data_IF_570291273869
#
_entry.id   IF_570291273869
#
_cell.length_a   1.000
_cell.length_b   1.000
_cell.length_c   1.000
_cell.angle_alpha   90.00
_cell.angle_beta   90.00
_cell.angle_gamma   90.00
#
_symmetry.space_group_name_H-M   'P 1'
#
loop_
_entity.id
_entity.type
_entity.pdbx_description
1 polymer ?
#
# COMPACT_ATOMS: atom_id res chain seq x y z
N UNK A 1 -35.60 2.15 55.32
CA UNK A 1 -36.83 2.95 54.85
C UNK A 1 -36.11 2.30 53.71
N UNK A 2 -36.99 1.61 52.29
CA UNK A 2 -36.19 0.77 51.32
C UNK A 2 -36.44 1.57 50.05
N UNK A 3 -35.39 1.52 49.69
CA UNK A 3 -35.40 1.17 47.83
C UNK A 3 -36.11 2.54 47.00
N UNK A 4 -35.25 3.46 46.46
CA UNK A 4 -34.88 4.49 45.45
C UNK A 4 -34.30 3.66 44.39
N UNK A 5 -35.57 3.35 43.59
CA UNK A 5 -36.35 2.66 42.24
C UNK A 5 -35.18 3.41 41.19
N UNK A 6 -33.79 2.03 40.60
CA UNK A 6 -33.53 2.33 39.49
C UNK A 6 -34.58 2.83 38.39
N UNK A 7 -34.96 3.66 37.68
CA UNK A 7 -35.72 3.79 36.34
C UNK A 7 -34.47 4.41 35.33
N UNK A 8 -33.88 3.60 34.93
CA UNK A 8 -32.90 3.47 33.36
C UNK A 8 -33.84 3.39 32.39
N UNK A 9 -34.38 4.85 31.48
CA UNK A 9 -35.29 4.95 30.57
C UNK A 9 -34.14 4.96 29.56
N UNK A 10 -33.92 3.65 28.71
CA UNK A 10 -33.13 3.60 27.21
C UNK A 10 -33.46 4.67 26.33
N UNK A 11 -34.25 5.06 26.43
CA UNK A 11 -34.47 6.65 25.84
C UNK A 11 -33.61 7.96 25.66
N UNK A 12 -33.22 8.14 24.63
CA UNK A 12 -32.36 9.62 24.42
C UNK A 12 -32.92 10.30 25.11
N UNK A 13 -32.78 11.61 25.85
CA UNK A 13 -33.07 13.17 26.37
C UNK A 13 -33.19 13.92 24.73
N UNK A 14 -31.99 13.43 23.66
CA UNK A 14 -32.28 14.13 22.55
C UNK A 14 -33.44 14.00 21.70
N UNK A 15 -34.19 14.84 20.96
CA UNK A 15 -34.69 14.14 19.62
C UNK A 15 -34.11 13.07 18.45
N UNK A 16 -34.74 12.18 18.70
CA UNK A 16 -33.98 10.84 17.57
C UNK A 16 -34.44 11.73 15.68
N UNK A 17 -35.22 12.49 15.63
CA UNK A 17 -36.22 12.90 14.41
C UNK A 17 -35.21 14.15 13.94
N UNK A 18 -34.51 14.82 14.58
CA UNK A 18 -33.38 15.98 14.36
C UNK A 18 -31.75 16.08 14.81
N UNK A 19 -30.94 15.64 13.73
CA UNK A 19 -29.27 15.12 14.28
C UNK A 19 -28.67 16.31 14.78
N UNK A 20 -29.42 17.57 14.57
CA UNK A 20 -28.62 19.09 15.41
C UNK A 20 -29.16 18.69 16.87
N UNK A 21 -29.74 18.05 17.26
CA UNK A 21 -30.30 17.99 19.26
C UNK A 21 -29.59 17.61 20.16
N UNK A 22 -28.45 16.90 19.14
CA UNK A 22 -26.97 16.48 20.14
C UNK A 22 -25.64 16.48 19.64
N UNK A 23 -24.78 16.32 20.39
CA UNK A 23 -23.34 16.37 19.70
C UNK A 23 -22.64 15.31 19.76
N UNK A 24 -21.95 15.12 18.74
CA UNK A 24 -20.89 13.61 18.42
C UNK A 24 -21.10 12.91 19.47
N UNK A 25 -20.15 13.10 21.03
CA UNK A 25 -19.65 13.04 22.12
C UNK A 25 -20.58 12.80 22.96
N UNK A 26 -21.08 13.28 22.77
CA UNK A 26 -22.80 12.86 23.64
C UNK A 26 -24.02 11.83 23.29
N UNK A 27 -23.55 12.04 21.99
CA UNK A 27 -24.60 10.59 21.45
C UNK A 27 -23.40 9.47 21.68
N UNK A 28 -22.10 9.66 21.18
CA UNK A 28 -21.19 8.07 21.03
C UNK A 28 -21.77 7.86 23.26
N UNK A 29 -21.17 8.88 24.17
CA UNK A 29 -21.44 8.05 25.41
C UNK A 29 -22.69 7.05 26.09
N UNK A 30 -23.98 8.26 24.96
CA UNK A 30 -25.38 7.14 24.92
C UNK A 30 -25.29 5.85 24.49
N UNK A 31 -24.54 5.92 23.65
CA UNK A 31 -24.39 4.07 22.23
C UNK A 31 -23.58 3.28 23.20
N UNK A 32 -22.48 4.00 23.72
CA UNK A 32 -21.90 3.07 24.71
C UNK A 32 -22.53 2.23 25.60
N UNK A 33 -23.83 3.27 26.31
CA UNK A 33 -24.23 2.63 27.40
C UNK A 33 -25.32 1.47 27.05
N UNK A 34 -26.12 2.31 25.74
CA UNK A 34 -27.69 1.63 25.59
C UNK A 34 -26.73 0.73 23.86
N UNK A 35 -26.47 0.57 23.30
CA UNK A 35 -26.42 0.36 21.95
C UNK A 35 -26.63 -1.10 21.71
N UNK A 36 -26.45 -1.83 22.89
CA UNK A 36 -26.83 -3.45 22.63
C UNK A 36 -28.72 -3.73 22.62
N UNK A 37 -29.29 -2.56 23.52
CA UNK A 37 -30.72 -2.92 23.40
C UNK A 37 -31.26 -1.98 22.34
N UNK A 38 -30.61 -1.20 22.06
CA UNK A 38 -30.78 -0.51 20.69
C UNK A 38 -31.39 -1.32 19.47
N UNK A 39 -31.99 -1.21 18.39
CA UNK A 39 -32.78 -2.43 17.11
C UNK A 39 -31.11 -2.03 16.39
N UNK A 40 -30.93 -3.16 15.38
CA UNK A 40 -29.97 -2.91 14.51
C UNK A 40 -30.12 -1.73 12.92
N UNK A 41 -30.97 -0.57 13.75
CA UNK A 41 -31.16 0.39 12.90
C UNK A 41 -29.98 1.56 13.10
N UNK A 42 -29.60 1.56 14.54
CA UNK A 42 -28.80 2.64 14.80
C UNK A 42 -27.26 1.96 14.83
N UNK A 43 -26.27 2.76 14.30
CA UNK A 43 -25.35 2.52 14.31
C UNK A 43 -23.92 3.69 14.99
N UNK A 44 -22.99 3.23 15.66
CA UNK A 44 -22.09 4.09 15.69
C UNK A 44 -21.01 4.72 14.75
N UNK A 45 -20.72 5.73 14.21
CA UNK A 45 -20.16 5.75 13.44
C UNK A 45 -18.82 6.29 13.85
N UNK A 46 -17.67 5.55 14.28
CA UNK A 46 -16.52 6.07 14.49
C UNK A 46 -15.55 6.09 13.90
N UNK A 47 -15.18 7.63 13.41
CA UNK A 47 -14.11 7.78 12.70
C UNK A 47 -12.88 7.10 12.10
N UNK A 48 -12.43 6.86 13.77
CA UNK A 48 -10.69 5.98 13.78
C UNK A 48 -11.24 4.67 13.34
N UNK A 49 -12.56 4.00 13.88
CA UNK A 49 -12.83 2.66 13.27
C UNK A 49 -13.09 2.64 11.89
N UNK A 50 -13.81 3.78 11.44
CA UNK A 50 -13.11 3.62 9.83
C UNK A 50 -12.37 4.03 9.20
N UNK A 51 -11.34 4.58 9.99
CA UNK A 51 -10.03 4.53 9.61
C UNK A 51 -9.41 3.76 8.80
N UNK A 52 -9.36 3.06 10.49
CA UNK A 52 -8.43 1.43 10.22
C UNK A 52 -8.88 0.55 9.50
N UNK A 53 -10.26 0.25 9.17
CA UNK A 53 -11.06 -0.51 8.05
C UNK A 53 -10.13 0.10 6.77
N UNK A 54 -9.94 0.89 6.84
CA UNK A 54 -9.41 1.72 5.34
C UNK A 54 -8.55 0.31 4.34
N UNK A 55 -8.39 0.78 3.23
CA UNK A 55 -8.37 -0.19 2.23
C UNK A 55 -6.69 -0.18 1.78
N UNK A 56 -5.91 -1.52 2.19
CA UNK A 56 -4.52 -1.04 1.99
C UNK A 56 -3.89 -1.36 0.57
N UNK A 57 -3.02 -0.64 0.49
CA UNK A 57 -2.19 -1.23 -1.26
C UNK A 57 -2.80 -0.71 -2.41
N UNK A 58 -3.28 -1.16 -3.23
CA UNK A 58 -3.87 -1.10 -4.75
C UNK A 58 -5.30 -0.60 -4.35
N UNK A 59 -6.47 -1.05 -3.19
CA UNK A 59 -7.51 -0.25 -3.23
C UNK A 59 -7.82 1.18 -2.90
N UNK A 60 -6.31 1.54 -1.58
CA UNK A 60 -6.07 2.92 -1.49
C UNK A 60 -5.96 3.93 -2.61
N UNK A 61 -5.21 3.68 -3.60
CA UNK A 61 -4.94 4.35 -4.99
C UNK A 61 -5.99 4.33 -5.82
N UNK A 62 -6.94 3.16 -5.89
CA UNK A 62 -7.90 3.02 -7.00
C UNK A 62 -9.25 3.24 -6.68
N UNK A 63 -9.15 3.13 -5.11
CA UNK A 63 -10.82 3.21 -4.92
C UNK A 63 -11.06 4.71 -3.73
N UNK A 64 -10.20 4.36 -2.59
CA UNK A 64 -10.53 5.52 -1.86
C UNK A 64 -9.99 7.06 -2.03
N UNK A 65 -9.07 7.09 -3.16
CA UNK A 65 -8.46 8.22 -3.65
C UNK A 65 -9.39 8.74 -4.76
N UNK A 66 -9.42 7.69 -5.55
CA UNK A 66 -10.73 8.33 -7.09
C UNK A 66 -11.79 8.14 -6.36
N UNK A 67 -12.69 7.97 -4.87
CA UNK A 67 -13.69 8.38 -4.35
C UNK A 67 -13.23 10.02 -4.00
N UNK A 68 -12.30 10.48 -3.45
CA UNK A 68 -11.99 11.92 -2.79
C UNK A 68 -11.87 12.11 -3.97
N UNK A 69 -11.33 12.46 -5.40
CA UNK A 69 -11.37 13.36 -6.03
C UNK A 69 -12.32 13.42 -6.91
N UNK A 70 -13.28 12.44 -6.79
CA UNK A 70 -14.51 12.97 -7.05
C UNK A 70 -15.55 13.65 -6.47
N UNK A 71 -15.09 13.98 -5.83
CA UNK A 71 -15.92 15.56 -4.99
C UNK A 71 -15.26 16.95 -5.08
N UNK A 72 -14.09 16.82 -5.64
CA UNK A 72 -13.58 17.78 -5.80
C UNK A 72 -14.24 18.86 -7.14
N UNK A 73 -14.22 19.90 -7.51
CA UNK A 73 -14.61 21.11 -8.37
C UNK A 73 -13.54 20.72 -9.25
N UNK A 74 -13.99 20.62 -10.48
CA UNK A 74 -13.22 20.31 -11.93
C UNK A 74 -12.45 18.62 -11.53
N UNK A 75 -13.06 18.07 -11.61
CA UNK A 75 -12.55 16.45 -11.43
C UNK A 75 -11.97 15.17 -12.50
N UNK A 76 -12.43 15.72 -13.49
CA UNK A 76 -11.54 14.98 -14.72
C UNK A 76 -9.83 15.65 -14.54
N UNK A 77 -9.54 16.93 -14.32
CA UNK A 77 -8.37 17.70 -14.37
C UNK A 77 -7.96 16.57 -13.42
N UNK A 78 -7.90 16.65 -11.96
CA UNK A 78 -7.87 16.55 -10.88
C UNK A 78 -6.95 14.78 -11.34
N UNK A 79 -8.40 14.12 -11.98
CA UNK A 79 -7.78 12.25 -12.17
C UNK A 79 -7.11 12.49 -13.17
N UNK A 80 -7.06 12.91 -14.17
CA UNK A 80 -6.15 13.07 -14.99
C UNK A 80 -4.68 13.21 -14.45
N UNK A 81 -4.07 13.95 -13.54
CA UNK A 81 -3.11 14.16 -13.13
C UNK A 81 -2.74 13.07 -11.84
N UNK A 82 -3.29 12.59 -10.85
CA UNK A 82 -3.00 11.29 -10.35
C UNK A 82 -2.66 10.32 -10.93
N UNK A 83 -3.30 9.73 -11.94
CA UNK A 83 -3.32 9.02 -12.79
C UNK A 83 -2.09 8.87 -13.88
N UNK A 84 -1.02 10.34 -14.24
CA UNK A 84 -0.15 10.54 -14.91
C UNK A 84 1.02 9.79 -13.98
N UNK A 85 0.79 10.58 -12.88
CA UNK A 85 1.68 10.30 -11.88
C UNK A 85 2.03 9.45 -11.24
N UNK A 86 0.97 7.93 -11.01
CA UNK A 86 1.08 6.81 -10.99
C UNK A 86 1.60 6.19 -12.48
N UNK A 87 1.52 6.94 -13.46
CA UNK A 87 1.98 6.07 -14.21
C UNK A 87 3.61 6.36 -14.73
N UNK A 88 3.48 7.77 -14.21
CA UNK A 88 5.38 8.11 -14.45
C UNK A 88 6.36 7.21 -12.85
N UNK A 89 5.50 6.98 -12.11
CA UNK A 89 6.26 6.32 -10.59
C UNK A 89 6.55 4.94 -10.96
N UNK A 90 5.14 4.09 -11.79
CA UNK A 90 5.40 3.34 -12.43
C UNK A 90 6.78 2.63 -13.54
N UNK A 91 6.43 4.07 -14.41
CA UNK A 91 7.57 3.52 -15.37
C UNK A 91 8.86 4.01 -14.93
N UNK A 92 9.27 4.91 -14.09
CA UNK A 92 10.69 5.19 -13.67
C UNK A 92 11.21 4.39 -13.23
N UNK A 93 10.44 3.14 -12.24
CA UNK A 93 10.96 2.09 -11.45
C UNK A 93 10.88 1.23 -12.46
N UNK A 94 10.25 0.94 -13.25
CA UNK A 94 10.86 -0.26 -14.50
C UNK A 94 11.46 -0.40 -15.47
N UNK A 95 12.24 1.21 -15.30
CA UNK A 95 13.02 1.28 -16.37
C UNK A 95 14.71 0.49 -15.58
N UNK A 96 14.46 1.06 -14.32
CA UNK A 96 15.97 1.10 -13.17
C UNK A 96 15.77 -0.28 -12.79
N UNK A 97 14.68 -1.17 -12.68
CA UNK A 97 14.53 -2.77 -12.53
C UNK A 97 15.23 -3.61 -13.93
N UNK A 98 14.59 -3.28 -14.96
CA UNK A 98 15.16 -3.98 -16.42
C UNK A 98 16.40 -3.57 -16.25
N UNK A 99 16.98 -2.37 -16.27
CA UNK A 99 18.26 -1.91 -16.22
C UNK A 99 19.51 -3.04 -15.24
N UNK A 100 18.90 -3.37 -13.41
CA UNK A 100 19.24 -3.74 -12.88
C UNK A 100 19.55 -5.24 -13.36
N UNK A 101 18.20 -6.28 -14.13
CA UNK A 101 18.50 -6.96 -14.43
C UNK A 101 19.20 -7.25 -15.71
N UNK A 102 19.11 -6.41 -16.75
CA UNK A 102 19.88 -6.59 -17.95
C UNK A 102 21.91 -6.53 -17.53
N UNK A 103 21.78 -5.25 -16.99
CA UNK A 103 23.70 -5.02 -16.57
C UNK A 103 24.29 -6.17 -16.21
N UNK A 104 24.04 -6.61 -14.97
CA UNK A 104 24.61 -7.93 -14.28
C UNK A 104 24.46 -9.33 -15.75
N UNK A 105 23.65 -9.20 -16.48
CA UNK A 105 23.29 -10.62 -17.37
C UNK A 105 24.38 -10.07 -18.99
N UNK A 106 24.73 -8.67 -18.85
CA UNK A 106 25.41 -8.56 -20.01
C UNK A 106 26.91 -8.45 -20.08
N UNK A 107 27.06 -8.04 -18.67
CA UNK A 107 28.66 -8.11 -18.00
C UNK A 107 29.36 -9.56 -18.21
N UNK A 108 28.37 -10.14 -17.65
CA UNK A 108 29.09 -12.10 -17.43
C UNK A 108 28.92 -12.82 -18.67
N UNK A 109 28.00 -13.04 -19.80
CA UNK A 109 28.31 -13.05 -20.90
C UNK A 109 28.47 -12.37 -22.20
N UNK A 110 29.69 -12.49 -22.56
CA UNK A 110 29.87 -11.63 -23.43
C UNK A 110 28.74 -12.01 -25.02
N UNK A 111 28.95 -12.87 -24.94
CA UNK A 111 27.99 -13.58 -26.29
C UNK A 111 26.33 -12.56 -26.37
N UNK A 112 25.79 -12.57 -25.09
CA UNK A 112 25.15 -11.97 -25.09
C UNK A 112 25.23 -10.25 -24.96
N UNK A 113 26.34 -9.75 -24.43
CA UNK A 113 26.55 -8.49 -24.50
C UNK A 113 27.27 -7.80 -26.16
N UNK A 114 27.08 -8.79 -26.88
CA UNK A 114 27.11 -8.61 -28.36
C UNK A 114 25.45 -8.64 -29.39
N UNK A 115 24.19 -8.85 -28.49
CA UNK A 115 23.32 -8.21 -28.80
C UNK A 115 22.70 -8.05 -28.04
N UNK A 116 22.75 -7.00 -27.44
CA UNK A 116 21.59 -6.59 -26.16
C UNK A 116 20.46 -6.06 -26.71
N UNK A 117 20.05 -5.43 -27.97
CA UNK A 117 18.97 -5.20 -28.44
C UNK A 117 18.13 -6.41 -28.56
N UNK A 118 18.54 -7.06 -28.86
CA UNK A 118 17.68 -8.70 -28.95
C UNK A 118 17.23 -8.92 -27.84
N UNK A 119 18.22 -8.73 -26.68
CA UNK A 119 17.75 -9.61 -25.30
C UNK A 119 16.60 -8.79 -24.79
N UNK A 120 17.05 -7.27 -24.51
CA UNK A 120 15.97 -6.71 -24.40
C UNK A 120 14.64 -6.71 -24.71
N UNK A 121 14.20 -7.45 -26.42
CA UNK A 121 13.34 -7.54 -27.11
C UNK A 121 12.72 -8.54 -26.27
N UNK A 122 13.80 -9.67 -26.14
CA UNK A 122 13.19 -10.97 -25.93
C UNK A 122 12.62 -11.02 -24.05
N UNK A 123 13.30 -10.01 -23.33
CA UNK A 123 13.39 -9.87 -21.87
C UNK A 123 11.71 -8.73 -21.77
N UNK A 124 11.49 -7.93 -22.67
CA UNK A 124 10.05 -7.45 -22.85
C UNK A 124 8.86 -8.54 -23.30
N UNK A 125 9.78 -9.11 -24.31
CA UNK A 125 8.37 -10.66 -24.83
C UNK A 125 7.62 -11.09 -23.48
N UNK A 126 8.97 -12.08 -23.13
CA UNK A 126 9.29 -13.06 -22.11
C UNK A 126 7.63 -12.32 -20.81
N UNK A 127 8.41 -11.24 -20.36
CA UNK A 127 7.26 -10.33 -18.91
C UNK A 127 6.15 -10.31 -19.73
N UNK A 128 5.77 -9.48 -20.96
CA UNK A 128 4.53 -9.44 -21.42
C UNK A 128 3.59 -10.78 -21.16
N UNK A 129 4.37 -11.74 -21.64
CA UNK A 129 3.79 -13.28 -21.52
C UNK A 129 3.32 -13.51 -20.47
N UNK A 130 4.23 -13.23 -19.34
CA UNK A 130 3.73 -13.57 -18.18
C UNK A 130 3.15 -12.44 -17.11
N UNK A 131 2.83 -11.44 -17.88
CA UNK A 131 1.85 -10.59 -17.19
C UNK A 131 0.47 -10.57 -17.68
N UNK A 132 0.41 -11.76 -18.55
CA UNK A 132 -0.82 -11.87 -19.31
C UNK A 132 -1.38 -12.93 -17.97
N UNK A 133 -0.79 -13.40 -17.45
CA UNK A 133 -1.10 -14.07 -16.15
C UNK A 133 -1.84 -13.09 -15.17
N UNK A 134 -1.21 -12.70 -14.58
CA UNK A 134 -2.09 -11.32 -13.59
C UNK A 134 -3.02 -10.76 -14.44
N UNK A 135 -3.48 -10.25 -16.00
CA UNK A 135 -4.82 -9.82 -16.53
C UNK A 135 -5.95 -10.96 -16.23
N UNK A 136 -5.78 -11.87 -15.88
CA UNK A 136 -6.76 -13.13 -15.86
C UNK A 136 -8.18 -12.51 -14.18
N UNK A 137 -9.23 -13.65 -14.58
CA UNK A 137 -10.48 -12.71 -13.81
C UNK A 137 -9.90 -13.09 -12.03
N UNK A 138 -9.25 -14.10 -11.91
CA UNK A 138 -8.43 -14.33 -10.54
C UNK A 138 -6.91 -13.57 -10.94
N UNK A 139 -6.48 -12.86 -11.42
CA UNK A 139 -5.22 -11.93 -11.47
C UNK A 139 -5.19 -11.38 -10.25
N UNK A 140 -6.06 -10.75 -9.94
CA UNK A 140 -5.86 -9.98 -8.04
C UNK A 140 -5.15 -10.18 -7.58
N UNK A 141 -5.93 -11.81 -6.80
CA UNK A 141 -5.13 -13.28 -5.76
C UNK A 141 -3.30 -13.22 -6.61
N UNK A 142 -3.05 -13.61 -7.75
CA UNK A 142 -1.43 -14.25 -7.96
C UNK A 142 -1.19 -12.70 -7.78
N UNK A 143 -1.29 -11.41 -7.97
CA UNK A 143 -0.84 -10.49 -7.77
C UNK A 143 -0.21 -9.95 -6.27
N UNK A 144 -1.43 -10.13 -5.60
CA UNK A 144 -1.60 -10.18 -4.00
C UNK A 144 -0.09 -11.37 -3.80
N UNK A 145 -0.62 -12.33 -3.87
CA UNK A 145 0.69 -13.19 -3.45
C UNK A 145 1.71 -13.45 -3.37
N UNK A 146 2.25 -12.74 -5.03
CA UNK A 146 3.32 -12.67 -5.71
C UNK A 146 3.88 -11.05 -5.24
N UNK A 147 3.13 -9.80 -4.39
CA UNK A 147 3.84 -9.13 -3.92
C UNK A 147 4.49 -9.54 -2.32
N UNK A 148 3.25 -9.91 -1.65
CA UNK A 148 3.56 -10.89 -0.29
C UNK A 148 4.89 -11.31 -0.52
N UNK A 149 5.12 -12.30 -0.76
CA UNK A 149 6.10 -13.57 -0.90
C UNK A 149 7.18 -13.51 -2.19
N UNK A 150 7.35 -12.91 -3.21
CA UNK A 150 7.98 -12.58 -4.27
C UNK A 150 10.14 -11.43 -3.67
N UNK A 151 9.24 -10.23 -3.69
CA UNK A 151 10.04 -9.59 -3.40
C UNK A 151 10.73 -9.26 -1.74
N UNK A 152 10.17 -9.09 -0.29
CA UNK A 152 10.12 -9.13 1.06
C UNK A 152 11.18 -10.09 1.19
N UNK A 153 11.30 -11.26 1.26
CA UNK A 153 11.99 -12.99 1.69
C UNK A 153 13.83 -12.98 0.95
N UNK A 154 13.63 -12.70 -0.60
CA UNK A 154 15.06 -12.76 -1.10
C UNK A 154 15.19 -11.08 -0.82
N UNK A 155 15.07 -10.29 -0.45
CA UNK A 155 15.60 -9.13 -0.34
C UNK A 155 16.14 -8.74 0.96
N UNK A 156 15.50 -9.47 1.78
CA UNK A 156 15.48 -9.57 3.83
C UNK A 156 17.24 -10.13 3.44
N UNK A 157 17.13 -11.81 2.50
CA UNK A 157 18.16 -12.47 2.92
C UNK A 157 19.50 -11.72 1.97
N UNK A 158 19.29 -11.63 0.73
CA UNK A 158 20.45 -10.23 0.36
C UNK A 158 20.82 -9.43 0.88
N UNK A 159 19.97 -8.53 1.33
CA UNK A 159 20.87 -7.43 2.31
C UNK A 159 21.56 -8.14 3.08
N UNK A 160 21.29 -9.20 4.55
CA UNK A 160 22.00 -9.77 5.60
C UNK A 160 23.38 -9.80 4.72
N UNK A 161 23.13 -11.15 3.70
CA UNK A 161 24.82 -11.24 3.29
C UNK A 161 25.47 -10.38 2.56
N UNK A 162 24.79 -9.56 2.25
CA UNK A 162 26.02 -8.29 1.65
C UNK A 162 26.54 -8.20 2.55
N UNK A 163 25.67 -7.14 3.66
CA UNK A 163 25.71 -6.42 5.51
C UNK A 163 27.31 -7.35 5.84
N UNK A 164 27.06 -8.97 6.10
CA UNK A 164 27.97 -9.96 6.26
C UNK A 164 29.33 -9.43 5.32
N UNK A 165 29.11 -9.88 4.18
CA UNK A 165 30.38 -10.02 3.33
C UNK A 165 30.70 -8.61 3.16
N UNK A 166 30.57 -7.69 3.38
CA UNK A 166 31.45 -6.66 3.57
C UNK A 166 31.74 -6.20 5.04
N UNK A 167 30.89 -6.92 5.97
CA UNK A 167 31.52 -6.34 7.44
C UNK A 167 32.47 -7.53 7.76
N UNK A 168 32.40 -8.51 7.56
CA UNK A 168 33.69 -9.60 7.98
C UNK A 168 34.04 -10.11 6.82
N UNK A 169 34.25 -10.40 5.99
CA UNK A 169 34.68 -11.09 4.14
C UNK A 169 35.85 -9.84 3.81
N UNK A 170 35.17 -9.08 3.56
CA UNK A 170 35.91 -7.80 2.39
C UNK A 170 36.67 -7.55 4.28
N UNK A 171 36.17 -7.13 4.76
CA UNK A 171 37.00 -6.18 6.01
C UNK A 171 36.11 -4.79 6.66
N UNK A 172 35.74 -4.06 7.30
CA UNK A 172 35.13 -2.83 7.00
C UNK A 172 36.29 -1.67 7.46
N UNK A 173 37.63 -2.43 7.93
CA UNK A 173 38.74 -1.19 7.51
C UNK A 173 39.01 -0.75 6.01
N UNK A 174 39.02 -2.32 5.34
CA UNK A 174 39.91 -2.01 4.21
C UNK A 174 38.62 -1.13 3.55
N UNK A 175 37.21 -1.26 3.66
CA UNK A 175 35.89 -0.64 2.70
C UNK A 175 35.92 1.02 3.52
N UNK A 176 36.56 1.63 4.61
CA UNK A 176 37.08 2.40 5.03
C UNK A 176 37.76 3.66 4.21
N UNK A 177 39.25 2.49 4.01
CA UNK A 177 40.05 3.11 3.06
C UNK A 177 39.57 3.23 1.69
N UNK A 178 39.08 2.39 1.20
CA UNK A 178 38.90 2.75 -0.02
C UNK A 178 37.45 3.89 -0.19
N UNK A 179 36.68 3.75 0.55
CA UNK A 179 36.11 5.42 0.71
C UNK A 179 36.87 6.26 0.78
N UNK A 180 37.91 6.47 1.20
CA UNK A 180 38.36 7.70 1.65
C UNK A 180 39.10 8.09 0.36
N UNK A 181 39.65 7.00 -0.58
CA UNK A 181 40.47 6.89 -1.68
C UNK A 181 39.56 7.85 -2.59
N UNK A 182 38.23 7.03 -2.78
CA UNK A 182 37.32 7.94 -3.81
C UNK A 182 36.83 9.05 -3.46
N UNK A 183 36.58 9.21 -2.38
CA UNK A 183 36.17 10.97 -1.28
C UNK A 183 37.22 12.30 -1.80
N UNK A 184 38.57 11.78 -1.94
CA UNK A 184 39.89 12.61 -2.57
C UNK A 184 40.24 12.68 -3.49
#
# INVERSE_FOLDING_TARGET
MATHGTNHHWWPWFNMSDPASVTIPEYREWYHHYGSQVGTNITDCDLDEEMSKGVEGTGLAFIAFTEAMAQFPASPFWSTLFFLMLLNLGMSTMFGTMQGILTPLMDNFSLLGRHRTMLTVCSCVLGFVIGLLFTQRSGNYFVTMFDDYSATMPLIIVVVFETFAVAWVYGADRFLDDIEIMLK
#
